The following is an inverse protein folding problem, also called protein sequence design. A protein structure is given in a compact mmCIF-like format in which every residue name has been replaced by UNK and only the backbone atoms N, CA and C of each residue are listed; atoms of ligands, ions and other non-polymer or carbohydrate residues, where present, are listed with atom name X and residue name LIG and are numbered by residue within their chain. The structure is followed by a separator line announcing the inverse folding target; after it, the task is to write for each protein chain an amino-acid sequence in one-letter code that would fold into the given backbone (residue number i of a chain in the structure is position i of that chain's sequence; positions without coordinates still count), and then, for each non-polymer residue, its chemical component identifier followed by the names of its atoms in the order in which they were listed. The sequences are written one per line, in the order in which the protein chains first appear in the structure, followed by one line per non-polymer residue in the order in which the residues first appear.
data_IF_640290391462
#
_entry.id   IF_640290391462
#
_cell.length_a   1.000
_cell.length_b   1.000
_cell.length_c   1.000
_cell.angle_alpha   90.00
_cell.angle_beta   90.00
_cell.angle_gamma   90.00
#
_symmetry.space_group_name_H-M   'P 1'
#
loop_
_entity.id
_entity.type
_entity.pdbx_description
1 polymer ?
#
# COMPACT_ATOMS: atom_id res chain seq x y z
N UNK A 1 -55.60 -38.73 36.00
CA UNK A 1 -55.54 -38.71 34.20
C UNK A 1 -54.19 -37.83 34.06
N UNK A 2 -54.48 -36.51 34.74
CA UNK A 2 -53.26 -35.62 34.25
C UNK A 2 -51.65 -36.51 34.58
N UNK A 3 -51.29 -36.89 35.62
CA UNK A 3 -49.93 -37.48 35.93
C UNK A 3 -49.33 -38.30 34.36
N UNK A 4 -50.21 -38.97 33.85
CA UNK A 4 -49.88 -39.85 33.26
C UNK A 4 -49.81 -39.51 31.15
N UNK A 5 -50.39 -38.54 31.65
CA UNK A 5 -50.27 -37.67 30.14
C UNK A 5 -48.70 -37.00 30.27
N UNK A 6 -48.35 -36.24 31.39
CA UNK A 6 -47.00 -34.97 31.65
C UNK A 6 -45.80 -36.59 31.33
N UNK A 7 -45.98 -37.78 31.75
CA UNK A 7 -45.14 -38.49 31.51
C UNK A 7 -44.38 -39.17 29.64
N UNK A 8 -45.97 -38.85 28.99
CA UNK A 8 -45.93 -38.99 27.50
C UNK A 8 -45.52 -38.16 26.81
N UNK A 9 -45.56 -36.73 27.15
CA UNK A 9 -45.06 -35.45 27.12
C UNK A 9 -43.46 -35.89 27.32
N UNK A 10 -43.08 -36.11 27.87
CA UNK A 10 -41.47 -35.87 28.52
C UNK A 10 -40.95 -37.16 27.28
N UNK A 11 -41.41 -38.06 26.87
CA UNK A 11 -40.94 -39.13 26.19
C UNK A 11 -40.60 -38.58 24.55
N UNK A 12 -41.35 -37.71 24.18
CA UNK A 12 -41.48 -36.91 22.65
C UNK A 12 -40.67 -35.75 22.72
N UNK A 13 -40.16 -35.16 23.75
CA UNK A 13 -38.91 -34.26 23.95
C UNK A 13 -37.48 -35.38 23.38
N UNK A 14 -37.26 -36.30 24.14
CA UNK A 14 -36.20 -36.96 24.23
C UNK A 14 -35.80 -37.87 22.47
N UNK A 15 -36.60 -37.66 21.36
CA UNK A 15 -36.66 -37.88 19.93
C UNK A 15 -35.91 -36.40 19.17
N UNK A 16 -35.19 -35.83 19.91
CA UNK A 16 -34.50 -35.03 18.72
C UNK A 16 -32.78 -35.17 18.34
N UNK A 17 -32.71 -36.84 17.70
CA UNK A 17 -31.51 -37.42 17.35
C UNK A 17 -31.79 -36.21 16.21
N UNK A 18 -30.91 -34.91 16.68
CA UNK A 18 -29.66 -34.86 15.48
C UNK A 18 -29.01 -35.67 15.04
N UNK A 19 -29.00 -36.00 13.41
CA UNK A 19 -28.12 -36.80 12.67
C UNK A 19 -26.56 -35.41 12.69
N UNK A 20 -26.08 -35.89 13.61
CA UNK A 20 -24.85 -34.74 14.31
C UNK A 20 -24.05 -35.60 12.64
N UNK A 21 -24.28 -34.72 11.28
CA UNK A 21 -23.11 -34.72 10.42
C UNK A 21 -21.65 -34.90 11.05
N UNK A 22 -21.40 -36.18 10.91
CA UNK A 22 -19.83 -36.51 11.30
C UNK A 22 -19.20 -35.29 10.56
N UNK A 23 -18.35 -34.86 11.07
CA UNK A 23 -17.38 -34.04 10.65
C UNK A 23 -16.36 -34.21 10.68
N UNK A 24 -16.37 -34.20 8.93
CA UNK A 24 -14.96 -34.98 8.33
C UNK A 24 -14.70 -33.53 8.28
N UNK A 25 -12.58 -33.60 8.45
CA UNK A 25 -12.25 -32.14 8.19
C UNK A 25 -12.14 -32.52 6.64
N UNK A 26 -12.00 -30.99 6.55
CA UNK A 26 -11.73 -30.43 5.06
C UNK A 26 -10.60 -31.04 4.29
N UNK A 27 -10.50 -32.00 3.49
CA UNK A 27 -9.25 -32.07 2.90
C UNK A 27 -8.33 -31.15 2.31
N UNK A 28 -8.47 -29.82 2.77
CA UNK A 28 -7.87 -29.04 1.85
C UNK A 28 -6.98 -28.37 3.62
N UNK A 29 -5.84 -28.15 3.39
CA UNK A 29 -5.08 -27.55 4.80
C UNK A 29 -6.20 -26.53 4.86
N UNK A 30 -6.35 -26.13 5.72
CA UNK A 30 -6.61 -24.60 6.72
C UNK A 30 -5.74 -24.30 7.30
N UNK A 31 -4.74 -23.13 6.48
CA UNK A 31 -4.28 -22.45 7.31
C UNK A 31 -2.93 -21.42 6.24
N UNK A 32 -3.20 -20.87 5.11
CA UNK A 32 -2.19 -19.24 5.67
C UNK A 32 -0.92 -19.64 4.51
N UNK A 33 -1.11 -18.82 3.60
CA UNK A 33 0.05 -18.00 2.52
C UNK A 33 1.49 -19.33 2.77
N UNK A 34 2.02 -19.75 0.92
CA UNK A 34 2.37 -20.31 0.89
C UNK A 34 3.85 -20.12 -0.79
N UNK A 35 4.66 -20.74 -0.87
CA UNK A 35 5.74 -20.54 -1.98
C UNK A 35 6.12 -21.54 -2.10
N UNK A 36 6.15 -22.68 -2.85
CA UNK A 36 6.61 -22.35 -4.30
C UNK A 36 5.63 -22.20 -5.49
N UNK A 37 5.74 -21.47 -6.62
CA UNK A 37 4.60 -21.70 -7.69
C UNK A 37 5.30 -22.14 -8.66
N UNK A 38 4.51 -22.06 -9.89
CA UNK A 38 3.77 -23.24 -10.76
C UNK A 38 4.78 -23.69 -11.60
N UNK A 39 6.72 -23.45 -11.50
CA UNK A 39 7.41 -24.06 -12.29
C UNK A 39 7.80 -23.41 -14.28
N UNK A 40 8.04 -22.27 -13.55
CA UNK A 40 8.73 -21.18 -14.56
C UNK A 40 9.87 -20.67 -13.67
N UNK A 41 10.84 -20.07 -14.76
CA UNK A 41 12.22 -19.53 -14.15
C UNK A 41 12.02 -18.33 -13.41
N UNK A 42 11.03 -17.48 -12.91
CA UNK A 42 10.83 -16.27 -12.24
C UNK A 42 10.60 -17.21 -10.46
N UNK A 43 9.60 -18.39 -10.40
CA UNK A 43 9.65 -19.01 -9.33
C UNK A 43 10.55 -19.33 -8.41
N UNK A 44 11.95 -19.01 -8.47
CA UNK A 44 13.27 -19.09 -7.83
C UNK A 44 13.35 -17.70 -7.33
N UNK A 45 12.90 -16.60 -8.19
CA UNK A 45 13.34 -15.51 -7.39
C UNK A 45 12.02 -14.81 -6.10
N UNK A 46 10.71 -15.77 -6.65
CA UNK A 46 9.66 -15.76 -5.23
C UNK A 46 10.11 -16.40 -4.35
N UNK A 47 10.93 -17.40 -4.17
CA UNK A 47 11.53 -18.50 -3.65
C UNK A 47 12.92 -17.48 -2.63
N UNK A 48 13.38 -16.67 -3.12
CA UNK A 48 15.03 -15.94 -3.35
C UNK A 48 14.22 -14.79 -1.97
N UNK A 49 13.12 -14.10 -2.95
CA UNK A 49 12.08 -12.93 -1.61
C UNK A 49 11.40 -13.51 -0.13
N UNK A 50 10.98 -14.72 -0.53
CA UNK A 50 10.93 -15.10 0.89
C UNK A 50 12.39 -15.61 1.81
N UNK A 51 12.83 -15.99 1.26
CA UNK A 51 14.05 -16.38 2.35
C UNK A 51 14.85 -15.02 3.06
N UNK A 52 15.09 -13.97 1.76
CA UNK A 52 15.66 -12.50 1.83
C UNK A 52 14.69 -11.74 3.18
N UNK A 53 13.61 -11.65 2.95
CA UNK A 53 12.57 -10.53 3.24
C UNK A 53 11.68 -11.26 4.01
N UNK A 54 11.24 -12.49 3.77
CA UNK A 54 9.77 -12.86 5.20
C UNK A 54 9.04 -12.76 4.44
N UNK A 55 8.91 -12.68 2.90
CA UNK A 55 7.35 -12.18 2.52
C UNK A 55 6.57 -13.30 1.93
N UNK A 56 5.39 -13.26 1.91
CA UNK A 56 4.72 -14.48 0.38
C UNK A 56 4.67 -13.84 -0.58
N UNK A 57 5.41 -13.84 -1.69
CA UNK A 57 4.93 -13.30 -2.78
C UNK A 57 4.41 -13.99 -3.88
N UNK A 58 2.83 -13.65 -4.35
CA UNK A 58 1.92 -14.54 -4.73
C UNK A 58 1.21 -14.19 -5.97
N UNK A 59 1.49 -14.78 -7.12
CA UNK A 59 0.34 -15.05 -8.35
C UNK A 59 -0.24 -15.94 -8.40
N UNK A 60 -0.64 -17.68 -7.57
CA UNK A 60 -1.82 -17.95 -7.88
C UNK A 60 -2.14 -18.11 -6.14
N UNK A 61 -3.25 -16.98 -5.94
CA UNK A 61 -4.24 -16.76 -4.78
C UNK A 61 -5.45 -16.85 -5.15
N UNK A 62 -6.67 -16.48 -4.37
CA UNK A 62 -7.94 -16.55 -4.26
C UNK A 62 -8.44 -14.50 -3.59
N UNK A 63 -8.73 -14.19 -4.78
CA UNK A 63 -8.91 -12.73 -4.63
C UNK A 63 -9.68 -11.76 -3.02
N UNK A 64 -10.53 -13.13 -2.52
CA UNK A 64 -10.62 -12.67 -0.89
C UNK A 64 -9.59 -12.48 -0.31
N UNK A 65 -7.98 -12.73 -0.37
CA UNK A 65 -6.87 -12.30 0.33
C UNK A 65 -6.43 -10.77 -0.02
N UNK A 66 -7.24 -10.13 -1.11
CA UNK A 66 -6.96 -8.68 -1.41
C UNK A 66 -8.32 -8.06 -1.35
N UNK A 67 -9.27 -8.82 -0.71
CA UNK A 67 -10.53 -8.04 -0.32
C UNK A 67 -10.92 -7.94 0.96
N UNK A 68 -10.10 -8.38 1.87
CA UNK A 68 -10.51 -8.63 2.90
C UNK A 68 -9.69 -7.59 3.75
N UNK A 69 -10.47 -7.00 4.80
CA UNK A 69 -9.90 -5.62 5.49
C UNK A 69 -10.54 -6.08 6.83
N UNK A 70 -9.89 -5.38 7.85
CA UNK A 70 -10.14 -5.95 9.25
C UNK A 70 -12.21 -5.85 9.48
N UNK A 71 -12.21 -4.12 8.50
CA UNK A 71 -13.24 -3.86 9.19
C UNK A 71 -14.16 -3.67 7.66
N UNK A 72 -13.73 -3.95 7.25
CA UNK A 72 -15.00 -4.17 5.57
C UNK A 72 -14.26 -5.46 5.03
N UNK A 73 -15.20 -5.08 3.71
CA UNK A 73 -15.02 -6.07 2.69
C UNK A 73 -14.94 -5.30 1.29
N UNK A 74 -13.63 -5.24 0.57
CA UNK A 74 -13.38 -4.17 -0.44
C UNK A 74 -13.62 -4.48 -1.75
N UNK A 75 -14.47 -5.81 -2.27
CA UNK A 75 -14.37 -5.89 -3.50
C UNK A 75 -15.85 -5.05 -4.01
N UNK A 76 -15.62 -4.98 -5.41
CA UNK A 76 -16.85 -3.98 -5.95
C UNK A 76 -17.46 -5.07 -6.58
N UNK A 77 -18.91 -4.94 -6.06
CA UNK A 77 -20.11 -5.76 -6.86
C UNK A 77 -21.07 -4.94 -7.08
N UNK A 78 -22.01 -5.31 -7.93
CA UNK A 78 -22.73 -4.82 -8.72
C UNK A 78 -24.18 -4.89 -7.85
N UNK A 79 -25.37 -3.67 -7.29
CA UNK A 79 -25.87 -3.66 -6.90
C UNK A 79 -27.19 -4.18 -7.55
N UNK A 80 -28.01 -4.88 -7.63
CA UNK A 80 -29.34 -4.90 -7.84
C UNK A 80 -30.16 -4.08 -7.80
N UNK A 81 -30.90 -3.57 -8.44
CA UNK A 81 -32.50 -2.25 -8.46
C UNK A 81 -31.92 -1.25 -7.04
N UNK A 82 -30.18 -1.27 -6.68
CA UNK A 82 -29.82 -0.48 -5.73
C UNK A 82 -30.08 1.11 -5.91
N UNK A 83 -30.85 1.41 -6.69
CA UNK A 83 -31.34 2.86 -6.75
C UNK A 83 -30.33 3.70 -7.22
N UNK A 84 -29.78 4.64 -6.57
CA UNK A 84 -28.39 5.98 -6.68
C UNK A 84 -27.38 5.11 -6.27
N UNK A 85 -27.08 4.06 -5.50
CA UNK A 85 -26.01 3.14 -5.54
C UNK A 85 -25.98 1.80 -6.09
N UNK A 86 -25.07 1.86 -7.34
CA UNK A 86 -25.00 0.96 -8.48
C UNK A 86 -24.22 -0.21 -7.93
N UNK A 87 -23.36 0.25 -7.02
CA UNK A 87 -22.08 -0.56 -6.40
C UNK A 87 -22.38 -0.90 -5.45
N UNK A 88 -21.28 -1.76 -4.44
CA UNK A 88 -20.76 -1.62 -3.13
C UNK A 88 -19.81 -0.72 -3.03
N UNK A 89 -18.59 -0.38 -4.53
CA UNK A 89 -17.52 0.40 -4.44
C UNK A 89 -16.52 -0.29 -3.77
N UNK A 90 -15.51 0.08 -4.52
CA UNK A 90 -13.95 -0.56 -4.25
C UNK A 90 -13.33 -1.41 -5.12
N UNK A 91 -12.87 -2.29 -5.08
CA UNK A 91 -11.72 -2.87 -6.19
C UNK A 91 -12.98 -4.03 -7.37
N UNK A 92 -12.19 -3.65 -8.12
CA UNK A 92 -12.49 -4.82 -9.21
C UNK A 92 -10.92 -5.11 -9.84
N UNK A 93 -10.89 -6.66 -9.47
CA UNK A 93 -9.00 -7.01 -9.44
C UNK A 93 -9.04 -8.71 -9.97
N UNK A 94 -8.14 -9.04 -10.48
CA UNK A 94 -7.68 -10.45 -11.06
C UNK A 94 -6.22 -10.72 -10.58
N UNK A 95 -5.88 -12.07 -10.18
CA UNK A 95 -4.63 -12.48 -10.47
C UNK A 95 -3.83 -12.35 -11.61
N UNK A 96 -2.27 -12.17 -11.00
CA UNK A 96 -1.24 -11.97 -12.69
C UNK A 96 -1.65 -12.84 -13.47
N UNK A 97 -1.33 -12.41 -14.69
CA UNK A 97 -1.63 -13.63 -15.94
C UNK A 97 -0.02 -14.28 -15.95
N UNK A 98 0.23 -15.71 -15.12
CA UNK A 98 1.68 -16.16 -15.40
C UNK A 98 2.82 -16.12 -16.30
N UNK A 99 1.89 -15.49 -17.79
CA UNK A 99 2.63 -15.29 -18.87
C UNK A 99 3.79 -13.95 -18.72
N UNK A 100 3.39 -13.07 -17.29
CA UNK A 100 3.43 -11.62 -17.46
C UNK A 100 4.29 -11.49 -15.96
N UNK A 101 4.58 -12.39 -15.09
CA UNK A 101 4.80 -12.29 -13.92
C UNK A 101 5.89 -12.03 -13.43
N UNK A 102 7.18 -12.98 -15.03
CA UNK A 102 8.74 -12.59 -14.50
C UNK A 102 8.61 -10.95 -14.44
N UNK A 103 8.08 -10.48 -15.45
CA UNK A 103 8.11 -8.72 -15.98
C UNK A 103 7.33 -8.17 -14.74
N UNK A 104 6.63 -8.44 -14.04
CA UNK A 104 5.87 -8.01 -13.28
C UNK A 104 6.82 -7.81 -12.05
N UNK A 105 7.62 -9.06 -11.54
CA UNK A 105 8.51 -8.76 -10.64
C UNK A 105 9.82 -8.05 -10.71
N UNK A 106 10.37 -8.19 -12.17
CA UNK A 106 11.21 -7.28 -12.42
C UNK A 106 10.99 -5.68 -12.23
N UNK A 107 9.70 -5.24 -13.18
CA UNK A 107 9.12 -4.07 -11.94
C UNK A 107 9.26 -3.90 -10.77
N UNK A 108 8.73 -4.56 -9.81
CA UNK A 108 8.56 -4.61 -8.31
C UNK A 108 9.90 -4.10 -8.06
N UNK A 109 11.09 -4.93 -8.23
CA UNK A 109 12.59 -4.95 -8.18
C UNK A 109 13.12 -3.71 -8.37
N UNK A 110 12.90 -2.92 -9.65
CA UNK A 110 13.45 -2.00 -9.50
C UNK A 110 12.34 -0.68 -9.51
N UNK A 111 11.21 -0.56 -9.59
CA UNK A 111 10.38 1.04 -9.06
C UNK A 111 10.51 0.56 -7.41
N UNK A 112 10.78 -0.82 -6.85
CA UNK A 112 10.34 -0.27 -5.31
C UNK A 112 11.42 -1.01 -4.75
N UNK A 113 11.90 -2.00 -4.99
CA UNK A 113 12.77 -3.32 -3.63
C UNK A 113 13.64 -2.63 -3.66
N UNK A 114 14.12 -2.23 -4.86
CA UNK A 114 16.18 -1.66 -5.04
C UNK A 114 16.39 -0.16 -3.96
N UNK A 115 15.37 0.52 -3.60
CA UNK A 115 15.68 1.32 -2.97
C UNK A 115 15.49 1.26 -1.12
N UNK A 116 15.55 -0.12 -1.09
CA UNK A 116 15.81 -0.77 0.28
C UNK A 116 16.69 -2.30 0.92
N UNK A 117 17.24 -1.79 1.96
CA UNK A 117 18.48 -2.55 2.02
C UNK A 117 17.57 -4.23 2.56
N UNK A 118 17.82 -5.44 2.46
CA UNK A 118 16.76 -6.57 2.70
C UNK A 118 16.40 -6.66 4.29
N UNK A 119 17.36 -6.05 5.26
CA UNK A 119 17.28 -5.92 7.02
C UNK A 119 16.09 -4.91 6.48
N UNK A 120 16.21 -4.07 6.17
CA UNK A 120 15.11 -2.87 6.12
C UNK A 120 13.64 -3.94 5.30
N UNK A 121 13.63 -4.28 4.52
CA UNK A 121 12.47 -4.96 3.72
C UNK A 121 12.22 -6.27 4.59
N UNK A 122 12.72 -7.14 5.11
CA UNK A 122 12.81 -8.07 5.93
C UNK A 122 11.98 -7.49 7.25
N UNK A 123 12.17 -6.54 8.02
CA UNK A 123 11.35 -5.72 9.04
C UNK A 123 9.94 -4.62 8.56
N UNK A 124 10.14 -4.40 7.64
CA UNK A 124 9.13 -3.58 7.11
C UNK A 124 8.05 -3.87 6.14
N UNK A 125 8.11 -5.22 4.79
CA UNK A 125 7.69 -5.51 4.56
C UNK A 125 6.10 -6.57 4.86
N UNK A 126 5.00 -6.07 4.39
CA UNK A 126 3.76 -7.37 5.04
C UNK A 126 4.20 -8.34 4.64
N UNK A 127 3.04 -9.61 5.15
CA UNK A 127 3.25 -11.17 5.30
C UNK A 127 3.23 -11.03 3.41
N UNK A 128 2.25 -10.42 2.94
CA UNK A 128 2.10 -10.66 1.70
C UNK A 128 2.52 -9.88 0.27
N UNK A 129 2.49 -10.14 -0.50
CA UNK A 129 2.78 -9.75 -2.03
C UNK A 129 2.23 -10.02 -2.88
N UNK A 130 0.86 -9.83 -2.89
CA UNK A 130 -0.11 -9.92 -4.15
C UNK A 130 0.14 -9.39 -5.63
N UNK A 131 -0.11 -10.38 -6.76
CA UNK A 131 0.93 -10.05 -7.84
C UNK A 131 -0.58 -10.08 -8.71
N UNK A 132 -1.36 -9.03 -8.96
CA UNK A 132 -2.06 -8.53 -9.90
C UNK A 132 -2.25 -8.58 -11.32
N UNK A 133 -3.21 -8.86 -11.94
CA UNK A 133 -3.38 -8.09 -13.50
C UNK A 133 -4.35 -7.42 -13.54
N UNK A 134 -5.30 -6.79 -12.51
CA UNK A 134 -5.92 -5.61 -12.99
C UNK A 134 -6.40 -5.29 -11.27
N UNK A 135 -6.14 -3.95 -11.05
CA UNK A 135 -6.49 -3.50 -9.54
C UNK A 135 -7.12 -2.32 -9.87
N UNK A 136 -8.11 -2.31 -10.09
CA UNK A 136 -9.04 -0.67 -10.60
C UNK A 136 -9.85 -0.34 -9.43
N UNK A 137 -10.39 0.76 -9.29
CA UNK A 137 -11.32 1.15 -8.16
C UNK A 137 -12.42 1.58 -8.75
N UNK A 138 -13.50 1.28 -8.03
CA UNK A 138 -14.98 2.21 -8.57
C UNK A 138 -15.42 2.84 -7.40
N UNK A 139 -16.83 3.94 -7.33
CA UNK A 139 -17.18 4.46 -6.43
C UNK A 139 -18.71 3.49 -6.19
N UNK A 140 -19.26 3.65 -5.39
CA UNK A 140 -20.63 3.36 -4.91
C UNK A 140 -21.26 3.59 -5.95
N UNK A 141 -21.27 4.36 -7.10
CA UNK A 141 -22.12 4.85 -7.72
C UNK A 141 -21.66 3.61 -9.13
N UNK A 142 -21.21 2.95 -9.08
CA UNK A 142 -20.83 2.18 -10.06
C UNK A 142 -19.59 2.87 -10.92
N UNK A 143 -19.28 3.61 -10.79
CA UNK A 143 -18.39 4.58 -11.59
C UNK A 143 -16.63 4.41 -11.43
N UNK A 144 -15.82 4.05 -12.53
CA UNK A 144 -14.33 3.43 -12.80
C UNK A 144 -13.59 5.14 -11.99
N UNK A 145 -13.16 5.00 -11.19
CA UNK A 145 -12.35 5.83 -10.23
C UNK A 145 -10.66 6.00 -11.07
N UNK A 146 -9.84 5.00 -10.87
CA UNK A 146 -8.26 5.41 -10.89
C UNK A 146 -8.27 3.19 -11.30
N UNK A 147 -7.01 3.45 -11.79
CA UNK A 147 -6.19 1.84 -11.90
C UNK A 147 -5.36 2.37 -10.90
N UNK A 148 -5.06 1.51 -9.69
CA UNK A 148 -3.89 1.74 -8.72
C UNK A 148 -2.55 0.76 -9.50
N UNK A 149 -1.47 1.40 -8.61
CA UNK A 149 -0.32 0.80 -8.99
C UNK A 149 -0.21 -0.18 -8.30
N UNK A 150 -0.43 0.38 -7.09
CA UNK A 150 0.12 -0.31 -5.97
C UNK A 150 -1.43 -0.14 -5.03
N UNK A 151 -1.65 -1.42 -3.67
CA UNK A 151 -2.71 -1.17 -3.28
C UNK A 151 -1.95 -1.65 -1.53
N UNK A 152 -1.97 -1.08 -0.43
CA UNK A 152 -1.83 -1.40 0.58
C UNK A 152 -2.95 -1.90 1.46
N UNK A 153 -3.20 -2.89 1.36
CA UNK A 153 -4.23 -3.57 2.28
C UNK A 153 -3.54 -3.96 3.77
N UNK A 154 -4.57 -4.75 4.69
CA UNK A 154 -4.11 -4.93 5.92
C UNK A 154 -2.94 -5.52 5.93
N UNK A 155 -2.70 -6.66 5.29
CA UNK A 155 -1.61 -7.49 5.52
C UNK A 155 -1.16 -7.95 4.03
N UNK A 156 -0.84 -6.76 3.32
CA UNK A 156 -0.45 -7.30 1.90
C UNK A 156 -0.21 -5.95 1.20
N UNK A 157 0.58 -5.90 0.46
CA UNK A 157 0.87 -5.13 -0.20
C UNK A 157 0.84 -5.54 -1.97
N UNK A 158 -0.75 -5.06 -2.63
CA UNK A 158 -1.04 -5.55 -4.00
C UNK A 158 -0.76 -4.68 -4.81
N UNK A 159 0.14 -5.89 -6.01
CA UNK A 159 1.41 -4.60 -7.15
C UNK A 159 0.32 -5.26 -8.49
N UNK A 160 -0.13 -4.11 -9.45
CA UNK A 160 -0.56 -4.00 -10.53
C UNK A 160 0.55 -4.52 -11.62
N UNK A 161 -0.35 -4.72 -12.79
CA UNK A 161 0.52 -4.77 -14.08
C UNK A 161 1.01 -6.41 -14.68
N UNK A 162 0.46 -7.56 -13.43
CA UNK A 162 1.15 -8.72 -14.03
C UNK A 162 0.14 -9.15 -15.37
N UNK A 163 0.01 -8.28 -16.58
CA UNK A 163 -0.89 -8.28 -18.15
C UNK A 163 0.61 -8.32 -18.61
N UNK A 164 -0.25 -8.12 -20.27
CA UNK A 164 0.45 -7.75 -21.40
C UNK A 164 0.83 -6.16 -21.27
N UNK A 165 0.13 -5.02 -20.68
CA UNK A 165 0.75 -4.16 -20.80
C UNK A 165 2.18 -3.43 -19.82
N UNK A 166 2.56 -4.75 -18.99
CA UNK A 166 3.94 -4.58 -18.35
C UNK A 166 5.36 -4.54 -19.50
N UNK A 167 4.75 -4.88 -20.72
CA UNK A 167 5.78 -4.84 -21.48
C UNK A 167 5.99 -3.29 -22.22
N UNK A 168 5.06 -3.01 -22.40
CA UNK A 168 4.54 -1.27 -22.85
C UNK A 168 4.48 -0.39 -21.93
N UNK A 169 4.88 -0.29 -20.82
CA UNK A 169 5.22 1.00 -19.73
C UNK A 169 5.99 1.37 -20.12
N UNK A 170 5.53 3.04 -20.50
CA UNK A 170 6.31 3.93 -20.78
C UNK A 170 7.25 4.55 -19.18
N UNK A 171 8.37 5.25 -19.60
CA UNK A 171 9.14 6.20 -18.67
C UNK A 171 8.44 6.59 -17.92
N UNK A 172 7.81 7.75 -18.16
CA UNK A 172 6.45 8.02 -17.40
C UNK A 172 5.82 7.76 -17.11
N UNK A 173 5.51 6.26 -16.48
CA UNK A 173 4.07 5.00 -16.20
C UNK A 173 5.38 4.81 -15.20
N UNK A 174 6.25 4.21 -15.05
CA UNK A 174 7.19 3.34 -14.33
C UNK A 174 7.70 4.21 -13.72
N UNK A 175 7.89 6.01 -13.77
CA UNK A 175 8.65 6.97 -12.86
C UNK A 175 7.02 6.95 -11.93
N UNK A 176 5.90 6.68 -12.40
CA UNK A 176 4.66 7.08 -11.34
C UNK A 176 4.77 5.99 -10.72
N UNK A 177 5.03 4.73 -11.08
CA UNK A 177 4.85 3.23 -10.20
C UNK A 177 5.49 3.67 -8.83
N UNK A 178 7.15 3.65 -9.32
CA UNK A 178 8.20 4.34 -8.49
C UNK A 178 7.36 5.25 -7.51
N UNK A 179 6.92 6.41 -7.56
CA UNK A 179 6.56 7.58 -6.89
C UNK A 179 5.20 6.81 -5.88
N UNK A 180 4.28 5.98 -6.81
CA UNK A 180 3.72 6.19 -5.94
C UNK A 180 3.31 4.61 -4.80
N UNK A 181 4.55 3.96 -5.08
CA UNK A 181 4.43 2.44 -4.61
C UNK A 181 5.54 2.77 -3.74
N UNK A 182 6.40 3.60 -3.85
CA UNK A 182 7.34 4.05 -2.23
C UNK A 182 6.15 4.75 -1.48
N UNK A 183 5.60 5.80 -2.19
CA UNK A 183 4.97 6.71 -0.94
C UNK A 183 3.69 5.94 -0.38
N UNK A 184 3.05 4.91 -0.73
CA UNK A 184 2.08 4.11 -0.50
C UNK A 184 2.61 3.09 0.64
N UNK A 185 4.10 2.59 0.50
CA UNK A 185 4.49 1.87 1.46
C UNK A 185 4.96 2.68 2.51
N UNK A 186 5.82 3.76 2.44
CA UNK A 186 6.12 4.40 3.16
C UNK A 186 5.29 5.12 4.44
N UNK A 187 4.17 5.53 3.25
CA UNK A 187 3.00 6.05 4.59
C UNK A 187 2.23 4.69 5.19
N UNK A 188 2.18 3.71 4.51
CA UNK A 188 2.25 2.10 5.47
C UNK A 188 3.06 2.33 6.27
N UNK A 189 4.19 2.26 6.43
CA UNK A 189 5.19 2.21 7.89
C UNK A 189 5.32 3.23 8.62
N UNK A 190 4.68 4.51 8.50
CA UNK A 190 4.34 5.30 9.59
C UNK A 190 2.92 4.61 10.13
N UNK A 191 1.79 4.53 9.29
CA UNK A 191 0.90 4.48 9.94
C UNK A 191 0.56 3.34 11.11
N UNK A 192 1.61 2.28 10.53
CA UNK A 192 1.57 0.97 11.28
C UNK A 192 2.83 1.34 12.36
N UNK A 193 3.20 2.67 12.93
CA UNK A 193 4.62 2.81 13.49
C UNK A 193 5.92 2.01 13.52
N UNK A 194 5.71 1.43 12.11
CA UNK A 194 7.24 0.48 11.78
C UNK A 194 8.58 1.87 11.49
N UNK A 195 8.55 3.17 11.44
CA UNK A 195 9.02 4.37 11.48
C UNK A 195 8.21 5.46 11.98
N UNK A 196 9.00 6.47 12.17
CA UNK A 196 8.77 7.58 13.40
C UNK A 196 9.17 8.81 13.18
N UNK A 197 9.19 9.98 12.93
CA UNK A 197 9.63 10.95 12.29
C UNK A 197 10.12 11.16 13.89
N UNK A 198 11.12 12.29 14.06
CA UNK A 198 11.73 12.58 15.21
C UNK A 198 10.84 13.89 15.55
N UNK A 199 10.20 14.15 16.90
CA UNK A 199 9.80 15.05 17.22
C UNK A 199 9.94 16.38 16.92
N UNK A 200 11.45 16.81 16.80
CA UNK A 200 11.92 17.96 16.51
C UNK A 200 11.55 18.58 15.30
N UNK A 201 11.23 17.48 14.21
CA UNK A 201 10.35 17.67 13.03
C UNK A 201 9.36 19.42 12.84
N UNK A 202 8.39 18.54 13.89
CA UNK A 202 7.21 19.18 14.57
C UNK A 202 7.23 20.46 15.22
N UNK A 203 8.04 20.09 15.42
CA UNK A 203 8.68 21.87 16.73
C UNK A 203 9.04 22.88 15.43
N UNK A 204 9.54 22.54 14.56
CA UNK A 204 10.08 23.61 13.04
C UNK A 204 9.02 24.40 12.99
N UNK A 205 7.51 23.91 12.28
CA UNK A 205 7.14 24.76 11.89
C UNK A 205 5.61 25.13 13.21
N UNK A 206 5.11 26.67 12.57
CA UNK A 206 3.43 26.77 13.35
C UNK A 206 2.16 26.21 12.61
N UNK A 207 1.66 25.53 12.84
CA UNK A 207 0.50 24.76 12.45
C UNK A 207 -1.11 25.56 12.27
N UNK A 208 -1.03 26.55 13.20
CA UNK A 208 -2.12 27.24 13.26
C UNK A 208 -1.96 28.09 12.25
N UNK A 209 -3.48 28.55 12.19
CA UNK A 209 -3.86 29.37 10.70
C UNK A 209 -2.97 29.39 9.89
N UNK A 210 -2.54 28.70 9.08
CA UNK A 210 -1.92 28.74 7.64
C UNK A 210 -2.96 29.19 6.22
N UNK A 211 -2.26 29.59 5.97
CA UNK A 211 -2.66 30.33 5.19
C UNK A 211 -1.51 29.60 3.61
N UNK A 212 -2.35 29.75 2.38
CA UNK A 212 -1.44 29.64 1.09
C UNK A 212 -0.45 30.21 0.95
N UNK A 213 -0.28 31.68 1.36
CA UNK A 213 0.68 32.83 1.66
C UNK A 213 1.74 32.47 2.84
N UNK A 214 1.39 31.89 4.14
CA UNK A 214 2.23 32.18 5.06
C UNK A 214 3.10 30.61 5.03
N UNK A 215 2.17 29.57 4.31
CA UNK A 215 2.81 28.00 4.92
C UNK A 215 4.28 28.06 4.68
N UNK A 216 5.04 28.25 3.59
CA UNK A 216 6.49 28.47 3.12
C UNK A 216 7.17 29.23 4.59
N UNK A 217 6.78 30.42 4.67
CA UNK A 217 7.72 31.06 5.26
C UNK A 217 6.96 30.27 7.38
N UNK A 218 6.28 29.40 7.38
CA UNK A 218 5.77 28.35 8.33
C UNK A 218 6.21 27.38 8.38
N UNK A 219 7.65 27.07 7.62
CA UNK A 219 8.05 25.62 7.11
C UNK A 219 7.20 24.45 6.59
N UNK A 220 5.48 24.73 6.12
CA UNK A 220 4.74 23.93 5.31
C UNK A 220 4.76 24.14 4.14
N UNK A 221 5.08 22.75 3.37
CA UNK A 221 4.54 22.98 2.21
C UNK A 221 3.06 23.17 1.53
N UNK A 222 2.12 23.13 2.53
CA UNK A 222 0.96 23.32 1.97
C UNK A 222 0.54 23.99 3.12
N UNK A 223 -0.82 24.66 2.78
CA UNK A 223 -1.87 25.39 3.77
C UNK A 223 -2.46 24.73 4.34
N UNK A 224 -3.12 23.19 4.04
CA UNK A 224 -4.07 22.49 4.86
C UNK A 224 -3.16 21.49 5.62
N UNK A 225 -1.97 21.19 5.56
CA UNK A 225 -1.16 20.81 6.57
C UNK A 225 -1.32 20.66 7.95
N UNK A 226 -1.62 19.81 8.61
CA UNK A 226 -1.46 19.51 10.18
C UNK A 226 -0.46 18.62 10.38
N UNK A 227 -0.06 18.35 11.72
CA UNK A 227 1.21 17.59 12.74
C UNK A 227 0.94 16.31 11.91
N UNK A 228 -0.30 16.04 11.32
CA UNK A 228 -0.18 14.26 11.29
C UNK A 228 -0.06 14.03 9.55
N UNK A 229 0.38 14.96 8.31
CA UNK A 229 -0.02 14.80 7.04
C UNK A 229 1.50 15.52 6.71
N UNK A 230 1.66 16.32 7.49
CA UNK A 230 3.63 17.26 7.21
C UNK A 230 4.78 16.56 6.62
N UNK A 231 4.41 15.16 7.89
CA UNK A 231 5.65 14.38 7.16
C UNK A 231 5.78 13.81 6.25
N UNK A 232 4.31 13.30 5.71
CA UNK A 232 4.06 12.91 4.64
C UNK A 232 4.42 13.47 3.15
N UNK A 233 3.55 15.04 2.93
CA UNK A 233 4.09 15.98 2.16
C UNK A 233 5.25 16.23 2.13
N UNK A 234 6.11 16.37 3.07
CA UNK A 234 7.66 15.76 2.90
C UNK A 234 7.46 14.50 2.24
N UNK A 235 7.76 13.60 2.69
CA UNK A 235 8.10 12.07 1.98
C UNK A 235 7.83 12.61 0.38
N UNK A 236 6.63 12.32 0.04
CA UNK A 236 6.03 12.11 -0.90
C UNK A 236 7.05 13.42 -2.31
N UNK A 237 7.05 14.38 -1.67
CA UNK A 237 8.08 15.79 -2.05
C UNK A 237 9.24 15.09 -2.62
N UNK A 238 10.31 14.60 -1.50
CA UNK A 238 11.29 13.99 -1.76
C UNK A 238 11.11 13.08 -2.95
N UNK A 239 10.68 11.86 -2.62
CA UNK A 239 10.44 10.58 -3.21
C UNK A 239 10.47 10.80 -4.64
N UNK A 240 9.49 11.87 -5.01
CA UNK A 240 9.02 12.11 -6.18
C UNK A 240 9.72 13.67 -7.08
N UNK A 241 11.24 13.83 -6.63
CA UNK A 241 11.38 14.73 -6.77
C UNK A 241 13.18 15.18 -6.62
N UNK A 242 13.78 14.62 -7.83
CA UNK A 242 15.62 14.67 -8.01
C UNK A 242 15.97 15.52 -6.60
N UNK A 243 16.77 15.78 -6.30
CA UNK A 243 17.52 16.90 -5.47
C UNK A 243 17.95 17.89 -6.02
N UNK A 244 18.29 18.06 -7.36
CA UNK A 244 18.81 19.03 -8.20
C UNK A 244 17.45 19.63 -8.42
N UNK A 245 16.03 19.31 -8.47
CA UNK A 245 15.27 20.53 -8.76
C UNK A 245 14.68 20.45 -7.55
N UNK A 246 14.72 19.79 -6.01
CA UNK A 246 14.35 20.99 -5.26
C UNK A 246 15.00 21.73 -4.53
N UNK A 247 16.77 22.25 -5.68
CA UNK A 247 17.38 22.96 -4.82
C UNK A 247 17.03 24.00 -6.17
N UNK A 248 16.86 23.57 -7.40
CA UNK A 248 16.65 24.87 -8.19
C UNK A 248 16.08 25.99 -8.00
N UNK A 249 16.71 27.49 -8.41
CA UNK A 249 15.97 28.49 -8.55
C UNK A 249 14.63 28.74 -9.14
N UNK A 250 13.72 27.35 -8.53
CA UNK A 250 12.37 27.62 -9.22
C UNK A 250 11.40 28.18 -7.81
N UNK A 251 10.55 29.54 -7.93
CA UNK A 251 9.91 29.98 -7.17
C UNK A 251 8.04 29.45 -7.43
N UNK A 252 7.98 28.52 -8.43
CA UNK A 252 6.59 28.78 -9.19
C UNK A 252 5.72 27.75 -7.27
N UNK A 253 4.51 28.98 -7.50
CA UNK A 253 3.92 28.10 -6.25
C UNK A 253 3.25 26.66 -6.47
N UNK A 254 3.02 26.20 -5.28
CA UNK A 254 2.20 24.70 -5.59
C UNK A 254 3.27 23.66 -6.17
N UNK A 255 4.60 23.90 -6.79
CA UNK A 255 5.55 23.17 -7.68
C UNK A 255 6.77 22.31 -5.95
N UNK A 256 7.03 21.50 -6.16
CA UNK A 256 8.20 20.45 -4.85
C UNK A 256 9.26 21.24 -5.99
N UNK A 257 10.26 21.84 -7.01
CA UNK A 257 10.71 22.54 -7.69
C UNK A 257 11.63 23.85 -6.46
N UNK A 258 12.49 24.05 -6.00
CA UNK A 258 12.95 25.20 -5.74
C UNK A 258 12.48 25.08 -3.93
N UNK A 259 11.73 24.07 -3.68
CA UNK A 259 11.29 23.95 -2.12
C UNK A 259 12.37 23.93 -1.13
N UNK A 260 13.63 23.76 -1.19
CA UNK A 260 14.69 23.99 -0.60
C UNK A 260 15.96 25.04 -0.88
N UNK A 261 15.64 25.83 -1.56
CA UNK A 261 16.22 26.91 -2.31
C UNK A 261 16.08 27.99 -1.30
N UNK A 262 16.68 28.70 -1.24
CA UNK A 262 16.59 30.31 -0.07
C UNK A 262 15.79 31.18 -0.79
N UNK A 263 15.43 31.02 -2.17
CA UNK A 263 14.61 32.05 -2.54
C UNK A 263 13.09 31.71 -2.56
N UNK A 264 13.08 30.73 -2.08
CA UNK A 264 11.94 30.17 -2.09
C UNK A 264 10.97 29.56 -0.82
N UNK A 265 12.61 29.13 0.03
CA UNK A 265 12.18 29.22 1.57
C UNK A 265 13.04 30.09 1.95
N UNK A 266 12.79 31.01 2.16
CA UNK A 266 13.14 32.39 2.98
C UNK A 266 13.67 32.64 4.55
N UNK A 267 13.02 31.90 5.03
CA UNK A 267 12.92 30.80 6.45
C UNK A 267 14.02 30.46 6.84
N UNK A 268 14.70 28.71 5.53
CA UNK A 268 15.38 28.15 6.18
C UNK A 268 14.53 26.89 6.83
N UNK A 269 13.12 27.09 7.01
CA UNK A 269 12.14 25.93 7.59
C UNK A 269 12.24 24.87 6.98
N UNK A 270 11.79 25.05 5.69
CA UNK A 270 11.58 23.70 4.89
C UNK A 270 12.93 22.95 4.68
N UNK A 271 14.06 23.29 4.57
CA UNK A 271 15.58 23.05 4.59
C UNK A 271 15.56 21.98 5.96
N UNK A 272 15.26 22.69 7.13
CA UNK A 272 15.72 22.66 8.77
C UNK A 272 14.80 21.04 8.55
N UNK A 273 13.51 21.23 7.92
CA UNK A 273 12.16 19.70 8.42
C UNK A 273 13.00 18.83 7.27
N UNK A 274 13.10 19.25 5.77
CA UNK A 274 14.04 18.26 5.24
C UNK A 274 15.11 17.38 5.67
N UNK A 275 16.31 18.11 5.79
CA UNK A 275 17.36 17.39 6.60
C UNK A 275 17.49 16.63 8.08
N UNK A 276 16.08 17.18 8.56
CA UNK A 276 15.83 16.38 10.12
C UNK A 276 15.28 15.02 9.79
N UNK A 277 14.16 14.89 8.64
CA UNK A 277 13.63 14.04 8.22
C UNK A 277 14.12 12.65 7.17
N UNK A 278 15.36 13.70 6.48
CA UNK A 278 16.08 12.72 5.84
C UNK A 278 16.97 11.90 6.63
N UNK A 279 17.62 12.70 7.78
CA UNK A 279 18.79 11.78 8.63
C UNK A 279 17.91 11.12 9.12
N UNK A 280 16.63 11.37 9.94
CA UNK A 280 16.06 10.19 11.41
C UNK A 280 15.49 8.93 10.00
N UNK A 281 15.10 9.16 9.12
CA UNK A 281 15.01 8.14 8.50
C UNK A 281 16.10 7.35 7.78
N UNK A 282 17.14 7.65 7.34
CA UNK A 282 18.47 7.55 6.79
C UNK A 282 19.40 6.66 8.10
N UNK A 283 19.37 7.12 9.20
CA UNK A 283 20.04 6.75 10.26
C UNK A 283 19.59 5.92 11.38
N UNK A 284 18.38 5.53 11.44
CA UNK A 284 17.49 4.96 12.52
C UNK A 284 16.40 3.82 11.56
N UNK A 285 16.50 4.24 10.30
CA UNK A 285 15.55 2.93 9.42
C UNK A 285 16.42 2.36 8.36
N UNK A 286 17.66 2.87 7.60
CA UNK A 286 18.11 2.87 6.95
C UNK A 286 17.50 3.01 5.53
N UNK A 287 16.70 4.24 5.85
CA UNK A 287 15.99 4.34 4.56
C UNK A 287 16.59 5.69 4.05
N UNK A 288 17.17 6.21 2.57
CA UNK A 288 17.52 7.22 1.98
C UNK A 288 16.26 7.33 0.93
N UNK A 289 15.83 7.99 2.01
CA UNK A 289 14.48 9.26 1.08
C UNK A 289 14.78 9.81 -0.48
N UNK A 290 15.99 10.64 -0.62
CA UNK A 290 16.88 10.94 -1.31
C UNK A 290 17.09 10.11 -2.43
N UNK A 291 17.64 9.09 -2.52
CA UNK A 291 18.23 8.02 -3.29
C UNK A 291 17.13 7.56 -3.58
N UNK A 292 15.48 7.47 -3.61
CA UNK A 292 14.21 7.14 -4.21
C UNK A 292 14.57 8.17 -5.21
N UNK A 293 13.71 9.78 -4.68
CA UNK A 293 13.64 10.90 -5.63
C UNK A 293 14.72 10.80 -6.54
N UNK A 294 15.93 10.54 -6.58
CA UNK A 294 16.82 11.13 -7.43
C UNK A 294 17.75 9.49 -7.88
N UNK A 295 16.19 8.86 -8.44
CA UNK A 295 16.37 7.20 -9.03
C UNK A 295 16.14 7.65 -10.50
N UNK A 296 17.39 7.47 -11.34
CA UNK A 296 16.81 7.25 -12.68
C UNK A 296 16.28 5.93 -12.89
N UNK A 297 15.20 5.88 -14.04
CA UNK A 297 14.54 4.78 -14.48
C UNK A 297 15.56 4.17 -15.25
N UNK A 298 16.24 2.48 -14.57
CA UNK A 298 16.48 1.24 -15.13
C UNK A 298 15.68 1.05 -16.83
N UNK A 299 16.25 1.06 -17.88
CA UNK A 299 16.50 0.84 -19.25
C UNK A 299 16.37 -0.98 -19.23
#
# INVERSE_FOLDING_TARGET
MKRRIFLLLLVIFAVACHEEETLTPTETPEFGYSVPQGNHDYDDKIVDWKERFNTFTLYKFELKELYWEVVKWIEETPIENGGTYKSTGGFKAAVADEKYVGKQLELIQEQFLRFYSDTTLKRCLPLKILLCSQLDHYSVYGLFDKTYNMYSGYDCLAFNWGNEKVLTLTDAQKNAIRVETNDGFLRRLMYKAKITVDPAFFEVSNYNQLTSTNAYEQGCLFYNTSKDTDALFFITAIISTPYANLMAEDTTPNSYNGILNPKKDKNGLIRKKYDLLVNCLKENYNIDLQAIGNATLVN
#
